data_IF_720526101782
#
_entry.id   IF_720526101782
#
_cell.length_a   1.000
_cell.length_b   1.000
_cell.length_c   1.000
_cell.angle_alpha   90.00
_cell.angle_beta   90.00
_cell.angle_gamma   90.00
#
_symmetry.space_group_name_H-M   'P 1'
#
loop_
_entity.id
_entity.type
_entity.pdbx_description
1 polymer ?
#
# COMPACT_ATOMS: atom_id res chain seq x y z
N UNK A 1 2.46 40.08 -11.39
CA UNK A 1 3.16 39.12 -10.82
C UNK A 1 2.29 37.86 -10.68
N UNK A 2 2.58 37.14 -11.11
CA UNK A 2 2.14 35.97 -11.30
C UNK A 2 2.31 34.81 -9.92
N UNK A 3 1.06 34.98 -9.14
CA UNK A 3 0.85 34.05 -7.79
C UNK A 3 1.59 32.50 -8.11
N UNK A 4 2.56 32.43 -7.46
CA UNK A 4 2.94 31.39 -7.43
C UNK A 4 2.55 30.46 -6.66
N UNK A 5 1.83 29.31 -6.79
CA UNK A 5 1.01 28.53 -6.09
C UNK A 5 1.98 27.81 -5.18
N UNK A 6 1.97 27.69 -3.98
CA UNK A 6 3.46 27.06 -3.50
C UNK A 6 3.06 25.76 -3.63
N UNK A 7 3.42 25.00 -4.81
CA UNK A 7 3.32 23.14 -4.52
C UNK A 7 3.11 22.84 -3.22
N UNK A 8 2.34 21.98 -2.80
CA UNK A 8 2.59 21.46 -1.29
C UNK A 8 3.45 20.77 -1.89
N UNK A 9 4.74 21.16 -0.63
CA UNK A 9 6.12 20.35 -0.16
C UNK A 9 5.35 19.05 0.35
N UNK A 10 5.43 17.60 -0.69
CA UNK A 10 4.96 16.86 -0.16
C UNK A 10 5.89 16.05 0.36
N UNK A 11 5.30 15.74 1.68
CA UNK A 11 6.49 15.38 2.76
C UNK A 11 6.81 13.82 2.14
N UNK A 12 7.68 13.41 2.65
CA UNK A 12 8.78 12.60 1.85
C UNK A 12 7.93 11.27 2.33
N UNK A 13 6.74 10.49 1.91
CA UNK A 13 5.94 9.58 1.76
C UNK A 13 6.87 8.38 2.39
N UNK A 14 5.80 7.68 3.61
CA UNK A 14 6.07 7.15 4.78
C UNK A 14 6.20 5.89 4.60
N UNK A 15 5.53 5.16 3.52
CA UNK A 15 5.90 3.64 3.02
C UNK A 15 7.03 3.79 1.95
N UNK A 16 7.13 4.82 0.89
CA UNK A 16 8.83 4.97 0.06
C UNK A 16 10.01 4.73 1.16
N UNK A 17 9.98 5.62 2.34
CA UNK A 17 10.60 5.16 3.34
C UNK A 17 10.87 3.95 4.48
N UNK A 18 9.92 3.48 4.42
CA UNK A 18 9.58 1.95 4.65
C UNK A 18 10.27 0.91 3.67
N UNK A 19 9.77 0.65 1.85
CA UNK A 19 10.11 0.42 1.23
C UNK A 19 11.69 -0.06 1.08
N UNK A 20 12.39 1.76 1.16
CA UNK A 20 13.29 2.01 1.27
C UNK A 20 14.41 1.10 1.94
N UNK A 21 13.94 0.61 3.32
CA UNK A 21 14.85 0.03 4.23
C UNK A 21 14.61 -1.55 3.96
N UNK A 22 14.07 -2.22 3.04
CA UNK A 22 13.50 -3.48 2.60
C UNK A 22 14.32 -3.72 1.48
N UNK A 23 13.92 -3.28 0.37
CA UNK A 23 14.53 -2.99 -1.13
C UNK A 23 14.30 -1.44 -2.11
N UNK A 24 16.10 -1.04 -1.86
CA UNK A 24 15.90 0.19 -2.85
C UNK A 24 14.89 -0.26 -4.39
N UNK A 25 15.06 -0.95 -4.76
CA UNK A 25 14.62 -1.06 -6.32
C UNK A 25 12.93 -1.36 -5.77
N UNK A 26 12.28 -1.92 -4.58
CA UNK A 26 10.67 -2.55 -4.43
C UNK A 26 10.58 -0.42 -3.88
N UNK A 27 11.27 0.39 -3.42
CA UNK A 27 10.95 1.63 -3.17
C UNK A 27 11.21 2.87 -4.57
N UNK A 28 11.99 2.39 -5.24
CA UNK A 28 12.04 2.89 -6.81
C UNK A 28 10.66 2.49 -7.50
N UNK A 29 10.40 1.52 -7.59
CA UNK A 29 9.19 0.94 -8.20
C UNK A 29 7.58 1.70 -7.62
N UNK A 30 7.91 1.78 -6.75
CA UNK A 30 6.51 2.29 -5.74
C UNK A 30 6.15 3.94 -5.87
N UNK A 31 7.46 5.11 -6.10
CA UNK A 31 7.59 5.90 -6.49
C UNK A 31 7.43 5.98 -7.95
N UNK A 32 8.16 5.62 -8.37
CA UNK A 32 8.22 5.71 -10.53
C UNK A 32 6.76 5.32 -10.77
N UNK A 33 6.24 4.17 -10.07
CA UNK A 33 4.98 3.64 -10.94
C UNK A 33 4.01 3.78 -9.79
N UNK A 34 3.78 3.05 -9.07
CA UNK A 34 2.81 3.06 -7.92
C UNK A 34 1.88 4.32 -7.48
N UNK A 35 2.68 5.16 -6.98
CA UNK A 35 2.75 6.63 -6.47
C UNK A 35 1.26 7.77 -7.57
N UNK A 36 2.51 7.18 -9.06
CA UNK A 36 1.65 7.97 -9.92
C UNK A 36 0.14 7.76 -10.02
N UNK A 37 0.17 5.86 -10.96
CA UNK A 37 -0.62 4.97 -10.52
C UNK A 37 -1.92 5.49 -9.85
N UNK A 38 -1.25 5.47 -8.39
CA UNK A 38 -2.77 5.78 -7.61
C UNK A 38 -3.21 7.19 -7.76
N UNK A 39 -2.40 8.26 -8.34
CA UNK A 39 -2.95 9.40 -8.77
C UNK A 39 -3.57 9.93 -9.57
N UNK A 40 -3.84 8.88 -10.76
CA UNK A 40 -4.42 8.59 -11.60
C UNK A 40 -3.70 9.14 -12.92
N UNK A 41 -2.15 9.32 -12.48
CA UNK A 41 -1.64 9.51 -13.76
C UNK A 41 -1.10 8.41 -14.45
N UNK A 42 -0.69 8.73 -16.10
CA UNK A 42 0.13 7.62 -16.76
C UNK A 42 1.58 7.45 -16.19
N UNK A 43 1.92 6.14 -16.49
CA UNK A 43 3.26 6.08 -16.42
C UNK A 43 3.79 5.42 -17.53
N UNK A 44 4.89 6.67 -18.12
CA UNK A 44 5.46 5.65 -19.40
C UNK A 44 6.42 4.90 -18.80
N UNK A 45 6.56 3.38 -19.18
CA UNK A 45 7.24 2.59 -19.19
C UNK A 45 8.93 2.82 -19.92
N UNK A 46 8.77 3.81 -21.32
CA UNK A 46 9.96 3.90 -21.50
C UNK A 46 10.88 5.16 -21.14
N UNK A 47 10.03 5.56 -19.67
CA UNK A 47 11.19 7.06 -18.85
C UNK A 47 11.38 6.26 -17.46
N UNK A 48 10.85 4.85 -17.74
CA UNK A 48 11.42 3.48 -16.22
C UNK A 48 13.18 3.45 -16.39
N UNK A 49 13.72 3.46 -15.08
CA UNK A 49 14.87 2.81 -15.18
C UNK A 49 14.38 1.21 -15.00
N UNK A 50 14.37 0.44 -15.68
CA UNK A 50 14.86 -1.18 -15.73
C UNK A 50 15.32 -1.62 -15.03
N UNK A 51 16.58 -0.78 -14.66
CA UNK A 51 17.79 -2.04 -14.32
C UNK A 51 17.88 -1.24 -12.78
N UNK A 52 16.92 -0.13 -12.10
CA UNK A 52 16.61 -0.03 -10.85
C UNK A 52 16.07 -0.78 -9.50
N UNK A 53 15.39 -1.90 -10.41
CA UNK A 53 14.96 -2.83 -10.13
C UNK A 53 15.13 -4.53 -10.73
N UNK A 54 14.26 -4.90 -9.57
CA UNK A 54 14.48 -7.28 -9.98
C UNK A 54 12.93 -7.26 -9.66
N UNK A 55 12.55 -8.67 -10.55
CA UNK A 55 11.27 -9.02 -10.81
C UNK A 55 11.20 -9.55 -8.93
N UNK A 56 11.35 -10.04 -8.51
CA UNK A 56 11.38 -9.84 -6.91
C UNK A 56 11.34 -8.85 -5.92
N UNK A 57 11.33 -7.05 -6.51
CA UNK A 57 10.86 -6.41 -6.09
C UNK A 57 9.39 -5.95 -6.15
N UNK A 58 8.70 -6.29 -7.51
CA UNK A 58 7.54 -5.83 -7.74
C UNK A 58 6.73 -6.68 -6.44
N UNK A 59 7.32 -8.05 -6.40
CA UNK A 59 6.37 -9.08 -5.16
C UNK A 59 6.74 -8.58 -3.86
N UNK A 60 7.67 -7.58 -3.71
CA UNK A 60 8.00 -7.18 -2.20
C UNK A 60 6.97 -5.75 -2.10
N UNK A 61 6.76 -4.72 -3.58
CA UNK A 61 6.00 -3.88 -3.02
C UNK A 61 4.30 -4.15 -2.86
N UNK A 62 4.05 -5.21 -3.78
CA UNK A 62 2.94 -6.63 -3.58
C UNK A 62 2.58 -6.74 -1.72
N UNK A 63 3.38 -7.39 -1.48
CA UNK A 63 3.80 -7.83 0.21
C UNK A 63 3.14 -7.01 0.71
N UNK A 64 3.79 -5.70 0.56
CA UNK A 64 4.22 -4.69 1.23
C UNK A 64 2.73 -3.83 1.76
N UNK A 65 2.43 -3.43 0.38
CA UNK A 65 0.75 -2.89 -0.17
C UNK A 65 -0.27 -3.83 0.84
N UNK A 66 -0.48 -4.74 0.60
CA UNK A 66 -1.50 -6.15 1.33
C UNK A 66 -1.44 -5.99 2.80
N UNK A 67 -0.34 -6.51 3.46
CA UNK A 67 -0.16 -5.71 4.67
C UNK A 67 -0.03 -4.48 5.59
N UNK A 68 0.45 -3.80 4.54
CA UNK A 68 1.16 -2.12 5.43
C UNK A 68 0.05 -1.26 5.01
N UNK A 69 -0.65 -1.41 3.75
CA UNK A 69 -1.13 0.12 3.17
C UNK A 69 -2.88 -0.43 2.80
N UNK A 70 -3.23 -1.57 2.40
CA UNK A 70 -4.52 -1.94 2.46
C UNK A 70 -5.03 -1.85 4.05
N UNK A 71 -4.58 -2.41 5.01
CA UNK A 71 -4.94 -2.43 6.56
C UNK A 71 -4.95 -1.04 7.04
N UNK A 72 -3.95 0.04 6.58
CA UNK A 72 -4.29 1.85 6.71
C UNK A 72 -5.32 2.17 6.16
N UNK A 73 -6.03 1.80 5.40
CA UNK A 73 -7.28 2.66 4.88
C UNK A 73 -8.71 3.11 5.23
N UNK A 74 -9.03 3.93 5.75
CA UNK A 74 -10.26 4.12 6.85
C UNK A 74 -11.52 3.31 6.45
N UNK A 75 -11.22 2.73 5.03
CA UNK A 75 -12.75 2.38 4.49
C UNK A 75 -12.16 0.58 4.84
N UNK A 76 -11.23 -0.02 4.98
CA UNK A 76 -10.85 -1.38 5.49
C UNK A 76 -10.67 -1.61 6.90
N UNK A 77 -10.52 -0.79 7.49
CA UNK A 77 -10.14 -0.77 9.34
C UNK A 77 -11.37 -1.15 9.87
N UNK A 78 -12.69 -0.59 9.26
CA UNK A 78 -13.94 -1.29 10.34
C UNK A 78 -13.96 -2.40 9.71
N UNK A 79 -13.56 -3.48 8.54
CA UNK A 79 -13.64 -4.89 8.09
C UNK A 79 -12.60 -5.57 8.83
N UNK A 80 -11.13 -4.74 9.04
CA UNK A 80 -10.22 -5.27 9.91
C UNK A 80 -10.74 -5.53 11.36
N UNK A 81 -10.94 -4.29 11.68
CA UNK A 81 -11.73 -4.51 13.31
C UNK A 81 -12.78 -5.71 13.88
N UNK A 82 -13.62 -5.92 12.41
CA UNK A 82 -14.64 -7.08 12.51
C UNK A 82 -14.22 -8.36 12.51
N UNK A 83 -13.15 -8.64 11.57
CA UNK A 83 -12.14 -9.96 11.52
C UNK A 83 -11.15 -9.97 12.74
N UNK A 84 -10.92 -9.08 13.20
CA UNK A 84 -10.25 -9.00 14.91
C UNK A 84 -10.82 -9.67 15.61
N UNK A 85 -12.35 -8.74 15.83
CA UNK A 85 -13.24 -9.11 17.01
C UNK A 85 -13.92 -10.86 16.90
N UNK A 86 -14.32 -11.00 15.57
CA UNK A 86 -14.55 -12.58 15.33
C UNK A 86 -13.61 -13.56 15.43
N UNK A 87 -11.92 -13.15 15.27
CA UNK A 87 -10.91 -14.22 15.80
C UNK A 87 -11.10 -14.36 17.17
N UNK A 88 -11.22 -13.08 17.75
CA UNK A 88 -10.93 -13.35 19.55
C UNK A 88 -12.39 -13.79 20.30
N UNK A 89 -13.18 -13.82 19.36
CA UNK A 89 -14.18 -14.55 19.98
C UNK A 89 -14.23 -15.95 19.67
N UNK A 90 -14.59 -16.69 20.98
CA UNK A 90 -14.80 -18.12 21.54
C UNK A 90 -15.82 -18.70 20.23
N UNK A 91 -15.03 -19.87 19.30
CA UNK A 91 -16.51 -19.83 18.62
C UNK A 91 -17.86 -20.72 19.64
N UNK A 92 -19.22 -19.97 19.24
CA UNK A 92 -20.23 -20.26 19.85
C UNK A 92 -20.58 -21.61 19.55
N UNK A 93 -20.12 -22.01 20.27
CA UNK A 93 -20.99 -24.00 20.03
C UNK A 93 -22.14 -24.00 20.42
N UNK A 94 -23.32 -23.36 19.77
CA UNK A 94 -24.21 -24.16 19.77
C UNK A 94 -25.19 -25.17 19.35
N UNK A 95 -25.08 -26.15 19.46
CA UNK A 95 -25.86 -27.36 19.00
C UNK A 95 -26.81 -26.70 18.90
N UNK A 96 -27.44 -26.48 16.96
CA UNK A 96 -28.62 -26.49 16.63
C UNK A 96 -29.10 -27.39 16.48
N UNK A 97 -30.62 -27.55 17.74
CA UNK A 97 -30.68 -29.12 17.93
C UNK A 97 -32.24 -28.69 16.58
N UNK A 98 -31.90 -29.47 15.26
CA UNK A 98 -33.41 -29.86 14.74
C UNK A 98 -34.25 -30.42 15.49
N UNK A 99 -35.49 -29.72 15.97
CA UNK A 99 -36.94 -30.58 16.29
C UNK A 99 -36.89 -31.01 14.80
#
# INVERSE_FOLDING_TARGET
>A
MKNLRAVPSKKPDKHSKRLKRISPGAAYLYKSVIIPKMQGKTVNTGEINMDAFEISDIETVYRYYEKDVAVDRPENRVLYELYEKLQKSAPLISQTKFL
#
